data_IF_183271810102
#
_entry.id   IF_183271810102
#
_cell.length_a   1.000
_cell.length_b   1.000
_cell.length_c   1.000
_cell.angle_alpha   90.00
_cell.angle_beta   90.00
_cell.angle_gamma   90.00
#
_symmetry.space_group_name_H-M   'P 1'
#
loop_
_entity.id
_entity.type
_entity.pdbx_description
1 polymer ?
#
# COMPACT_ATOMS: atom_id res chain seq x y z
N UNK A 1 10.93 -4.66 -21.13
CA UNK A 1 12.38 -5.22 -21.10
C UNK A 1 13.42 -5.61 -20.22
N UNK A 2 13.08 -5.22 -18.44
CA UNK A 2 13.79 -5.57 -17.53
C UNK A 2 13.95 -7.35 -17.26
N UNK A 3 12.11 -7.76 -17.73
CA UNK A 3 12.14 -8.85 -17.92
C UNK A 3 12.79 -10.35 -18.98
N UNK A 4 12.71 -9.48 -19.90
CA UNK A 4 13.52 -9.86 -21.27
C UNK A 4 15.33 -10.43 -21.19
N UNK A 5 15.73 -9.30 -20.43
CA UNK A 5 17.07 -9.63 -20.41
C UNK A 5 17.08 -10.11 -19.06
N UNK A 6 16.56 -10.82 -17.95
CA UNK A 6 16.73 -11.23 -16.97
C UNK A 6 16.68 -12.77 -17.83
N UNK A 7 15.45 -12.87 -17.91
CA UNK A 7 15.21 -13.92 -19.12
C UNK A 7 15.93 -14.72 -20.60
N UNK A 8 16.91 -13.68 -21.08
CA UNK A 8 17.24 -13.75 -21.87
C UNK A 8 16.40 -14.04 -22.73
N UNK A 9 14.68 -13.41 -23.10
CA UNK A 9 14.04 -13.53 -24.31
C UNK A 9 13.55 -12.43 -25.54
N UNK A 10 13.43 -12.64 -26.19
CA UNK A 10 13.07 -11.59 -26.87
C UNK A 10 11.79 -12.00 -27.59
N UNK A 11 10.51 -12.43 -27.09
CA UNK A 11 9.19 -12.47 -27.37
C UNK A 11 9.02 -10.92 -26.75
N UNK A 12 7.89 -9.92 -27.60
CA UNK A 12 7.34 -8.57 -27.24
C UNK A 12 5.65 -9.17 -26.76
N UNK A 13 5.15 -8.07 -26.20
CA UNK A 13 3.71 -8.38 -26.04
C UNK A 13 3.19 -7.24 -25.77
N UNK A 14 1.80 -7.22 -26.30
CA UNK A 14 0.50 -5.39 -25.93
C UNK A 14 0.02 -5.83 -24.76
N UNK A 15 0.39 -4.31 -23.75
CA UNK A 15 -0.05 -4.26 -22.66
C UNK A 15 -1.04 -3.31 -22.67
N UNK A 16 -2.39 -3.77 -21.61
CA UNK A 16 -2.90 -2.81 -21.78
C UNK A 16 -3.57 -2.29 -20.67
N UNK A 17 -3.34 -1.40 -19.67
CA UNK A 17 -3.12 -1.46 -18.21
C UNK A 17 -4.58 -0.14 -17.95
N UNK A 18 -5.99 -1.12 -17.09
CA UNK A 18 -6.77 0.29 -17.10
C UNK A 18 -6.37 0.55 -15.24
N UNK A 19 -6.27 1.91 -15.47
CA UNK A 19 -5.92 2.48 -13.97
C UNK A 19 -7.20 2.56 -13.03
N UNK A 20 -7.21 1.66 -12.12
CA UNK A 20 -8.26 1.47 -10.76
C UNK A 20 -7.83 2.42 -9.88
N UNK A 21 -6.25 2.35 -9.54
CA UNK A 21 -5.75 2.76 -8.35
C UNK A 21 -5.63 4.26 -8.49
N UNK A 22 -6.00 5.30 -7.94
CA UNK A 22 -5.12 6.25 -7.88
C UNK A 22 -3.69 6.81 -7.75
N UNK A 23 -3.69 7.33 -9.27
CA UNK A 23 -2.03 7.82 -9.35
C UNK A 23 -1.68 8.87 -8.19
N UNK A 24 -0.28 9.18 -7.85
CA UNK A 24 0.31 9.49 -6.95
C UNK A 24 -0.44 9.81 -5.74
N UNK A 25 -1.14 8.76 -5.13
CA UNK A 25 -2.01 8.62 -3.79
C UNK A 25 -1.56 8.00 -2.86
N UNK A 26 0.12 7.18 -3.22
CA UNK A 26 0.77 6.41 -1.85
C UNK A 26 0.24 5.22 -2.08
N UNK A 27 -0.72 5.15 -2.71
CA UNK A 27 -1.25 3.07 -2.77
C UNK A 27 -0.57 2.01 -3.44
N UNK A 28 0.70 2.51 -4.21
CA UNK A 28 1.34 1.20 -5.01
C UNK A 28 0.99 1.10 -6.28
N UNK A 29 -0.09 1.75 -7.05
CA UNK A 29 -0.60 1.58 -8.21
C UNK A 29 0.36 1.06 -9.28
N UNK A 30 1.58 1.82 -9.19
CA UNK A 30 2.38 1.73 -10.91
C UNK A 30 3.01 0.73 -9.99
N UNK A 31 3.92 0.42 -9.01
CA UNK A 31 4.46 -0.80 -8.52
C UNK A 31 3.71 -1.96 -8.71
N UNK A 32 2.33 -2.26 -7.66
CA UNK A 32 1.26 -3.28 -8.49
C UNK A 32 1.40 -3.28 -9.93
N UNK A 33 1.18 -2.49 -10.80
CA UNK A 33 1.10 -2.76 -12.74
C UNK A 33 2.28 -3.59 -13.02
N UNK A 34 3.82 -2.56 -12.12
CA UNK A 34 4.86 -3.61 -12.55
C UNK A 34 5.00 -5.35 -12.46
N UNK A 35 4.14 -5.26 -10.92
CA UNK A 35 4.88 -6.87 -10.56
C UNK A 35 3.31 -7.36 -11.65
N UNK A 36 2.38 -7.13 -11.92
CA UNK A 36 1.43 -7.89 -12.32
C UNK A 36 1.81 -8.29 -13.86
N UNK A 37 2.58 -7.19 -14.43
CA UNK A 37 3.24 -7.38 -15.71
C UNK A 37 4.40 -8.34 -16.04
N UNK A 38 5.18 -8.12 -15.18
CA UNK A 38 6.38 -9.19 -14.21
C UNK A 38 5.83 -10.83 -14.55
N UNK A 39 4.55 -10.93 -13.44
CA UNK A 39 4.29 -12.47 -13.71
C UNK A 39 3.53 -12.93 -14.80
N UNK A 40 2.82 -11.64 -15.44
CA UNK A 40 2.30 -11.85 -16.11
C UNK A 40 3.10 -12.32 -17.41
N UNK A 41 3.62 -11.33 -17.60
CA UNK A 41 4.56 -11.87 -19.03
C UNK A 41 5.95 -13.02 -18.72
N UNK A 42 6.12 -12.76 -17.16
CA UNK A 42 6.81 -14.97 -16.54
C UNK A 42 5.77 -16.32 -17.45
N UNK A 43 4.72 -15.92 -17.16
CA UNK A 43 3.94 -17.40 -17.38
C UNK A 43 3.37 -16.95 -19.08
N UNK A 44 3.39 -15.81 -19.30
CA UNK A 44 3.18 -15.64 -21.04
C UNK A 44 4.52 -15.98 -22.03
N UNK A 45 5.43 -15.91 -21.60
CA UNK A 45 6.30 -16.52 -22.30
C UNK A 45 7.09 -17.59 -21.60
N UNK A 46 6.71 -18.31 -20.89
CA UNK A 46 7.47 -19.50 -20.55
C UNK A 46 8.66 -19.03 -19.78
N UNK A 47 8.84 -18.56 -19.03
CA UNK A 47 10.44 -17.99 -18.87
C UNK A 47 11.07 -18.93 -18.19
N UNK A 48 9.89 -19.39 -16.80
CA UNK A 48 10.44 -20.11 -15.88
C UNK A 48 11.23 -19.37 -14.23
N UNK A 49 11.46 -17.97 -14.53
CA UNK A 49 11.67 -17.68 -13.49
C UNK A 49 11.31 -17.57 -12.23
N UNK A 50 11.55 -18.02 -11.25
CA UNK A 50 10.69 -18.23 -9.81
C UNK A 50 10.45 -16.78 -9.44
N UNK A 51 9.62 -16.60 -8.02
CA UNK A 51 9.29 -16.02 -7.48
C UNK A 51 10.55 -14.43 -7.12
N UNK A 52 11.70 -15.01 -6.81
CA UNK A 52 12.63 -14.37 -6.09
C UNK A 52 13.19 -14.06 -7.01
N UNK A 53 13.30 -14.11 -8.24
CA UNK A 53 14.02 -13.95 -9.20
C UNK A 53 13.15 -12.73 -9.99
N UNK A 54 11.53 -13.25 -9.73
CA UNK A 54 10.79 -12.10 -10.42
C UNK A 54 11.15 -10.63 -9.28
N UNK A 55 11.47 -10.72 -7.99
CA UNK A 55 11.25 -9.62 -6.97
C UNK A 55 12.81 -9.36 -7.54
N UNK A 56 13.49 -9.86 -7.56
CA UNK A 56 15.35 -9.05 -8.22
C UNK A 56 15.59 -8.16 -9.22
N UNK A 57 14.07 -8.20 -10.32
CA UNK A 57 13.93 -8.00 -11.71
C UNK A 57 12.60 -6.64 -10.95
N UNK A 58 11.97 -7.01 -10.32
CA UNK A 58 11.15 -5.97 -9.63
C UNK A 58 11.70 -5.02 -9.01
N UNK A 59 12.71 -5.29 -8.42
CA UNK A 59 13.29 -4.04 -7.50
C UNK A 59 14.19 -2.99 -8.12
N UNK A 60 14.76 -3.60 -9.43
CA UNK A 60 15.14 -2.62 -10.51
C UNK A 60 14.26 -1.54 -11.32
N UNK A 61 13.07 -2.02 -11.22
CA UNK A 61 11.83 -0.86 -11.36
C UNK A 61 11.54 -0.05 -10.50
N UNK A 62 11.36 0.03 -9.08
CA UNK A 62 10.90 0.29 -8.03
C UNK A 62 11.02 -0.80 -6.63
N UNK A 63 11.31 0.01 -5.70
CA UNK A 63 11.32 -0.55 -4.58
C UNK A 63 10.12 -1.15 -3.93
N UNK A 64 8.80 -0.99 -4.61
CA UNK A 64 7.83 -1.36 -3.92
C UNK A 64 6.90 -2.94 -4.96
N UNK A 65 8.47 -2.76 -5.90
CA UNK A 65 7.50 -4.21 -7.09
C UNK A 65 8.04 -5.38 -6.11
N UNK A 66 9.10 -5.78 -5.59
CA UNK A 66 9.05 -6.94 -5.09
C UNK A 66 8.08 -7.26 -3.94
N UNK A 67 8.03 -6.45 -2.90
CA UNK A 67 6.16 -7.08 -1.95
C UNK A 67 5.10 -7.02 -3.17
N UNK A 68 4.53 -6.13 -4.27
CA UNK A 68 3.58 -6.37 -4.94
C UNK A 68 4.22 -7.83 -5.55
N UNK A 69 4.29 -8.50 -5.96
CA UNK A 69 5.31 -9.75 -6.55
C UNK A 69 4.37 -10.43 -5.25
N UNK A 70 5.29 -10.04 -3.93
CA UNK A 70 5.07 -11.61 -2.65
C UNK A 70 3.58 -11.73 -2.15
N UNK A 71 2.92 -10.08 -2.02
CA UNK A 71 2.11 -10.15 -1.46
C UNK A 71 1.83 -10.59 0.37
N UNK A 72 0.84 -10.84 1.17
CA UNK A 72 0.71 -10.84 2.37
C UNK A 72 1.10 -9.85 3.34
N UNK A 73 1.65 -10.24 4.89
CA UNK A 73 2.10 -9.12 5.62
C UNK A 73 3.41 -9.46 5.53
N UNK A 74 4.32 -7.97 5.04
CA UNK A 74 5.86 -8.22 5.34
C UNK A 74 6.34 -7.08 6.28
N UNK A 75 7.47 -7.06 7.24
CA UNK A 75 8.34 -6.10 7.61
C UNK A 75 9.45 -6.10 6.48
N UNK A 76 9.39 -4.67 5.70
CA UNK A 76 10.66 -4.32 4.96
C UNK A 76 11.04 -3.26 5.64
N UNK A 77 12.38 -3.24 5.00
CA UNK A 77 13.51 -2.83 5.38
C UNK A 77 14.43 -2.57 4.18
N UNK A 78 15.00 -1.24 4.30
CA UNK A 78 16.29 -0.63 3.35
C UNK A 78 15.69 0.12 2.56
N UNK A 79 15.79 0.03 1.21
CA UNK A 79 14.64 0.74 0.63
C UNK A 79 13.58 0.20 -0.04
N UNK A 80 13.58 -1.32 0.36
CA UNK A 80 12.43 -2.38 -0.25
C UNK A 80 12.67 -3.73 -0.58
N UNK A 81 14.20 -4.06 -0.07
CA UNK A 81 14.94 -5.53 -0.37
C UNK A 81 14.63 -6.32 0.52
N UNK A 82 14.77 -6.07 1.88
CA UNK A 82 14.85 -6.81 2.88
C UNK A 82 13.78 -7.03 3.17
N UNK A 83 12.98 -7.79 2.84
CA UNK A 83 11.44 -8.12 3.10
C UNK A 83 11.43 -9.42 4.24
N UNK A 84 11.01 -9.71 5.53
CA UNK A 84 10.42 -10.61 6.18
C UNK A 84 8.65 -10.90 5.89
N UNK A 85 8.46 -11.89 6.29
CA UNK A 85 7.17 -12.38 5.87
C UNK A 85 6.66 -12.41 7.34
N UNK A 86 5.59 -12.01 7.88
CA UNK A 86 5.24 -12.21 8.88
C UNK A 86 3.77 -12.81 9.12
N UNK A 87 3.24 -13.58 9.93
CA UNK A 87 1.98 -14.08 10.60
C UNK A 87 0.87 -12.84 10.46
N UNK A 88 -0.31 -12.94 9.88
CA UNK A 88 -1.13 -12.51 9.68
C UNK A 88 -2.62 -13.09 10.39
N UNK A 89 -2.96 -12.60 11.18
CA UNK A 89 -4.15 -13.31 12.33
C UNK A 89 -5.41 -12.93 11.45
N UNK A 90 -5.94 -12.13 10.96
CA UNK A 90 -7.04 -12.00 9.77
C UNK A 90 -6.93 -10.61 8.89
N UNK A 91 -7.85 -10.57 7.98
CA UNK A 91 -7.84 -9.80 6.98
C UNK A 91 -9.02 -8.77 7.61
N UNK A 92 -8.60 -7.24 7.61
CA UNK A 92 -9.89 -6.28 8.11
C UNK A 92 -10.18 -5.60 7.31
N UNK A 93 -11.47 -5.14 7.22
CA UNK A 93 -12.39 -4.46 6.01
C UNK A 93 -11.65 -2.87 6.31
N UNK A 94 -11.24 -2.20 4.67
CA UNK A 94 -10.92 -1.25 5.26
C UNK A 94 -11.67 -0.24 4.09
N UNK A 95 -11.62 0.89 4.56
CA UNK A 95 -12.11 2.24 3.70
C UNK A 95 -11.07 3.58 3.10
N UNK A 96 -10.70 3.45 2.02
CA UNK A 96 -9.53 4.28 1.74
C UNK A 96 -10.08 5.18 0.99
N UNK A 97 -9.37 6.52 1.28
CA UNK A 97 -10.28 7.78 0.80
C UNK A 97 -8.34 8.75 0.30
N UNK A 98 -9.05 8.80 -1.11
CA UNK A 98 -8.27 9.93 -1.73
C UNK A 98 -8.69 11.60 -1.96
N UNK A 99 -8.31 12.29 -0.66
CA UNK A 99 -9.29 13.46 -0.48
C UNK A 99 -8.96 14.76 -1.03
N UNK A 100 -7.69 14.26 -1.52
CA UNK A 100 -7.08 15.38 -2.79
C UNK A 100 -6.18 15.22 -3.78
N UNK A 101 -5.98 16.15 -4.42
CA UNK A 101 -4.90 15.65 -5.92
C UNK A 101 -3.70 14.82 -5.03
N UNK A 102 -2.70 14.04 -5.91
CA UNK A 102 -1.67 13.50 -5.22
C UNK A 102 -0.48 14.12 -4.50
N UNK A 103 0.33 14.11 -4.26
CA UNK A 103 1.15 14.53 -3.33
C UNK A 103 2.90 13.79 -4.30
N UNK A 104 3.42 14.66 -4.70
CA UNK A 104 5.18 14.12 -5.21
C UNK A 104 6.12 13.64 -3.83
N UNK A 105 6.09 12.56 -4.06
CA UNK A 105 7.29 11.57 -2.71
C UNK A 105 8.24 12.52 -2.88
N UNK A 106 9.30 12.57 -3.83
CA UNK A 106 10.28 13.49 -3.64
C UNK A 106 9.78 15.01 -2.93
N UNK A 107 9.04 14.98 -3.06
CA UNK A 107 8.62 16.80 -2.32
C UNK A 107 8.52 16.52 -1.12
N UNK A 108 7.43 15.52 -0.70
CA UNK A 108 7.63 14.92 1.00
C UNK A 108 8.44 14.43 1.62
N UNK A 109 9.51 13.86 0.74
CA UNK A 109 10.75 13.57 1.65
C UNK A 109 11.33 14.66 1.63
N UNK A 110 11.60 15.19 0.61
CA UNK A 110 12.90 16.68 0.92
C UNK A 110 12.19 17.28 2.39
N UNK A 111 10.77 17.63 2.03
CA UNK A 111 10.34 18.53 3.05
C UNK A 111 10.34 17.60 4.78
N UNK A 112 10.26 16.48 4.73
CA UNK A 112 10.45 15.61 5.84
C UNK A 112 11.72 15.59 6.39
N UNK A 113 13.30 15.32 5.44
CA UNK A 113 14.18 15.82 5.86
C UNK A 113 14.56 17.26 6.24
N UNK A 114 13.78 18.16 6.10
CA UNK A 114 13.97 19.43 6.40
C UNK A 114 13.30 19.67 8.05
N UNK A 115 12.60 18.77 8.54
CA UNK A 115 11.85 18.72 9.65
C UNK A 115 12.69 17.53 10.73
N UNK A 116 12.57 18.03 11.75
CA UNK A 116 12.70 17.03 13.02
C UNK A 116 11.62 16.69 13.38
N UNK A 117 11.47 14.76 13.01
CA UNK A 117 10.35 14.76 13.16
C UNK A 117 10.81 13.45 14.45
N UNK A 118 10.10 13.93 15.77
CA UNK A 118 10.30 13.61 17.24
C UNK A 118 9.81 11.51 17.34
N UNK A 119 8.47 11.89 16.21
CA UNK A 119 8.03 10.69 16.71
C UNK A 119 8.76 9.39 15.57
N UNK A 120 8.11 7.99 16.24
CA UNK A 120 8.52 6.76 15.86
C UNK A 120 7.39 5.52 15.77
N UNK A 121 6.76 4.92 15.09
CA UNK A 121 5.87 3.89 15.03
C UNK A 121 6.56 2.84 16.05
N UNK A 122 5.57 1.97 16.74
CA UNK A 122 6.47 1.01 17.20
C UNK A 122 6.24 -0.42 16.82
N UNK A 123 6.95 -0.58 15.57
CA UNK A 123 6.69 -1.85 14.63
C UNK A 123 6.80 -3.20 15.25
N UNK A 124 6.94 -3.12 16.02
CA UNK A 124 7.40 -4.82 17.13
C UNK A 124 5.86 -4.99 17.55
N UNK A 125 5.54 -3.77 18.19
CA UNK A 125 3.73 -3.63 18.90
C UNK A 125 3.22 -4.06 17.57
N UNK A 126 2.98 -3.33 16.65
CA UNK A 126 2.36 -3.52 15.47
C UNK A 126 2.26 -4.36 14.49
N UNK A 127 3.19 -5.33 14.96
CA UNK A 127 3.48 -6.76 14.34
C UNK A 127 2.56 -7.95 14.92
N UNK A 128 2.95 -7.70 16.56
CA UNK A 128 2.20 -8.43 17.23
C UNK A 128 0.62 -8.57 16.77
N UNK A 129 -0.22 -7.22 17.79
CA UNK A 129 -1.21 -6.74 17.41
C UNK A 129 -1.84 -7.36 15.74
N UNK A 130 -0.79 -7.18 14.62
CA UNK A 130 -1.06 -7.96 13.25
C UNK A 130 -1.19 -9.37 13.16
N UNK A 131 -0.42 -10.45 14.03
CA UNK A 131 -0.61 -11.35 14.02
C UNK A 131 -1.62 -11.88 15.16
N UNK A 132 -1.95 -11.10 15.82
CA UNK A 132 -3.08 -11.62 16.84
C UNK A 132 -4.66 -11.07 16.18
N UNK A 133 -4.32 -10.28 15.05
CA UNK A 133 -5.87 -9.84 14.56
C UNK A 133 -6.62 -8.61 15.23
N UNK A 134 -5.83 -8.27 16.23
CA UNK A 134 -6.18 -7.29 17.30
C UNK A 134 -6.05 -5.71 16.68
N UNK A 135 -7.12 -5.23 16.12
CA UNK A 135 -7.11 -3.61 15.72
C UNK A 135 -6.76 -2.41 16.53
N UNK A 136 -7.34 -3.22 18.01
CA UNK A 136 -7.10 -2.43 19.16
C UNK A 136 -5.85 -2.13 19.53
N UNK A 137 -5.09 -2.79 19.43
CA UNK A 137 -3.93 -3.32 20.21
C UNK A 137 -3.00 -2.18 18.93
N UNK A 138 -3.29 -2.24 17.59
CA UNK A 138 -2.66 -1.97 16.51
C UNK A 138 -2.73 -0.54 16.50
N UNK A 139 -3.93 0.20 16.67
CA UNK A 139 -4.29 1.54 16.07
C UNK A 139 -3.22 2.93 17.15
N UNK A 140 -2.78 2.22 18.36
CA UNK A 140 -1.51 3.18 18.92
C UNK A 140 0.38 2.53 18.38
N UNK A 141 0.13 1.81 17.91
CA UNK A 141 1.21 1.53 17.47
C UNK A 141 1.59 1.74 15.80
N UNK A 142 0.28 2.06 15.23
CA UNK A 142 0.23 2.53 13.67
C UNK A 142 1.04 4.04 13.66
N UNK A 143 1.55 4.28 13.21
CA UNK A 143 2.40 5.54 12.53
C UNK A 143 2.82 5.63 10.78
N UNK A 144 2.62 7.02 10.69
CA UNK A 144 3.50 7.27 9.47
C UNK A 144 4.26 8.50 9.36
N UNK A 145 5.71 8.43 9.61
CA UNK A 145 6.36 9.88 9.71
C UNK A 145 6.34 10.74 8.63
N UNK A 146 6.12 10.52 7.49
CA UNK A 146 5.89 11.17 6.56
C UNK A 146 4.33 11.96 6.50
N UNK A 147 3.29 11.64 7.38
CA UNK A 147 2.17 12.33 7.68
C UNK A 147 2.01 13.59 7.89
N UNK A 148 2.72 13.98 9.35
CA UNK A 148 2.87 15.70 9.43
C UNK A 148 3.40 16.59 8.38
N UNK A 149 4.12 15.78 7.80
CA UNK A 149 4.73 17.04 6.46
C UNK A 149 3.68 16.65 5.61
N UNK A 150 3.19 15.52 5.04
CA UNK A 150 2.27 16.11 4.46
C UNK A 150 0.33 16.73 4.30
N UNK A 151 0.28 16.20 5.80
CA UNK A 151 -0.74 17.08 6.17
C UNK A 151 -0.67 19.05 6.53
N UNK A 152 0.69 19.21 6.55
CA UNK A 152 1.15 20.72 6.56
C UNK A 152 0.75 20.76 4.76
N UNK A 153 1.41 20.09 3.85
CA UNK A 153 1.13 20.18 2.32
C UNK A 153 -0.09 20.27 2.14
N UNK A 154 -1.12 19.36 2.47
CA UNK A 154 -2.49 19.66 2.14
C UNK A 154 -3.46 18.83 3.14
N UNK A 155 -4.25 20.15 3.94
CA UNK A 155 -5.01 19.68 5.30
C UNK A 155 -5.61 18.78 5.19
N UNK A 156 -6.39 18.53 3.77
CA UNK A 156 -7.85 17.82 3.46
C UNK A 156 -7.20 16.51 3.92
N UNK A 157 -5.92 15.79 3.75
CA UNK A 157 -5.43 14.54 4.83
C UNK A 157 -5.59 14.34 6.19
N UNK A 158 -5.40 15.54 7.47
CA UNK A 158 -6.05 15.60 8.36
C UNK A 158 -7.59 15.41 8.83
N UNK A 159 -8.18 15.70 7.65
CA UNK A 159 -10.01 15.80 7.99
C UNK A 159 -10.31 14.23 7.29
N UNK A 160 -9.68 14.16 6.37
CA UNK A 160 -10.14 12.43 5.90
C UNK A 160 -9.89 11.32 6.98
N UNK A 161 -8.52 11.73 7.86
CA UNK A 161 -8.26 11.05 8.91
C UNK A 161 -9.31 10.78 9.98
N UNK A 162 -10.02 11.86 10.20
CA UNK A 162 -10.73 12.59 11.50
C UNK A 162 -12.02 12.22 10.88
N UNK A 163 -12.63 12.44 9.84
CA UNK A 163 -13.16 11.62 8.96
C UNK A 163 -13.80 10.12 9.35
N UNK A 164 -12.96 9.38 8.69
CA UNK A 164 -12.66 7.98 9.10
C UNK A 164 -12.86 7.40 10.24
N UNK A 165 -12.38 8.14 11.33
CA UNK A 165 -12.43 8.16 12.67
C UNK A 165 -13.75 8.36 13.34
N UNK A 166 -14.19 9.56 12.84
CA UNK A 166 -15.87 9.84 13.43
C UNK A 166 -16.32 8.88 12.76
N UNK A 167 -16.29 8.09 11.79
CA UNK A 167 -17.43 6.63 11.29
C UNK A 167 -16.82 5.52 11.72
N UNK A 168 -16.22 5.52 13.21
CA UNK A 168 -15.91 4.27 13.43
C UNK A 168 -14.69 3.30 13.19
N UNK A 169 -13.98 3.86 12.60
CA UNK A 169 -12.23 3.26 12.28
C UNK A 169 -11.74 2.45 13.26
N UNK A 170 -11.37 1.89 13.68
CA UNK A 170 -10.75 1.41 14.84
C UNK A 170 -8.87 1.82 14.70
N UNK A 171 -8.68 2.17 13.27
CA UNK A 171 -6.89 2.50 12.93
C UNK A 171 -7.30 3.27 12.02
N UNK A 172 -6.86 4.26 11.45
CA UNK A 172 -6.59 5.37 10.40
C UNK A 172 -5.36 5.67 10.60
N UNK A 173 -4.81 6.01 9.62
CA UNK A 173 -3.58 6.23 8.66
C UNK A 173 -3.09 6.67 7.27
N UNK A 174 -2.51 7.73 6.77
CA UNK A 174 -2.02 8.13 5.41
C UNK A 174 -1.15 6.91 4.90
N UNK A 175 -1.31 6.47 3.75
CA UNK A 175 -0.84 5.24 2.86
C UNK A 175 0.58 6.13 2.57
N UNK A 176 1.52 5.41 2.54
CA UNK A 176 2.95 6.13 1.76
C UNK A 176 3.16 6.93 2.30
N UNK A 177 3.57 8.20 0.89
CA UNK A 177 3.53 9.72 0.93
C UNK A 177 2.02 10.36 1.21
N UNK A 178 1.07 9.64 0.78
CA UNK A 178 -0.11 10.08 0.15
C UNK A 178 -0.47 10.78 -0.96
N UNK A 179 -1.19 11.08 -1.21
CA UNK A 179 -2.58 11.58 -0.30
C UNK A 179 -4.08 10.42 0.16
N UNK A 180 -3.47 9.41 -0.19
CA UNK A 180 -4.73 8.68 0.25
C UNK A 180 -4.48 8.31 1.67
N UNK A 181 -5.38 7.89 2.57
CA UNK A 181 -5.27 7.29 4.40
C UNK A 181 -6.37 6.32 3.57
N UNK A 182 -6.44 5.16 5.00
CA UNK A 182 -7.65 4.72 5.23
C UNK A 182 -7.43 4.29 6.36
N UNK A 183 -9.09 3.95 6.74
CA UNK A 183 -9.89 3.52 7.83
C UNK A 183 -9.84 1.69 7.78
N UNK A 184 -8.82 1.48 8.84
CA UNK A 184 -9.77 0.04 9.27
C UNK A 184 -10.33 -0.59 10.38
N UNK A 185 -11.55 -1.47 10.04
CA UNK A 185 -12.55 -1.67 10.68
C UNK A 185 -13.02 -2.99 11.31
N UNK A 186 -13.48 -3.09 12.62
CA UNK A 186 -13.52 -4.56 13.16
C UNK A 186 -14.44 -5.12 12.44
N UNK A 187 -15.67 -4.99 11.57
CA UNK A 187 -16.87 -5.44 10.98
C UNK A 187 -16.96 -5.10 9.66
N UNK A 188 -17.81 -5.83 8.60
CA UNK A 188 -18.02 -5.11 7.13
C UNK A 188 -18.88 -4.48 7.11
N UNK A 189 -19.66 -4.61 8.48
CA UNK A 189 -20.85 -4.16 8.88
C UNK A 189 -20.83 -2.28 8.94
N UNK A 190 -19.53 -2.50 9.70
CA UNK A 190 -18.87 -0.90 10.72
C UNK A 190 -18.14 -0.08 8.92
N UNK A 191 -17.49 -0.93 8.29
CA UNK A 191 -16.77 -0.40 7.12
C UNK A 191 -17.76 -0.09 6.03
N UNK A 192 -19.44 -1.02 5.26
CA UNK A 192 -19.82 -0.21 4.78
C UNK A 192 -20.96 0.50 5.21
N UNK A 193 -21.69 0.89 6.26
CA UNK A 193 -21.85 2.45 6.73
C UNK A 193 -21.04 3.18 6.38
N UNK A 194 -19.62 3.57 7.16
CA UNK A 194 -18.40 4.29 6.67
C UNK A 194 -18.32 4.75 5.22
N UNK A 195 -17.98 3.78 4.40
CA UNK A 195 -17.93 3.95 2.75
C UNK A 195 -19.38 4.30 2.73
N UNK A 196 -20.49 4.08 2.75
CA UNK A 196 -22.11 4.61 2.54
C UNK A 196 -21.86 6.27 2.97
N UNK A 197 -21.40 6.72 4.29
CA UNK A 197 -21.45 8.05 4.59
C UNK A 197 -20.06 8.70 3.92
N UNK A 198 -19.01 8.41 3.79
CA UNK A 198 -18.50 9.04 3.39
C UNK A 198 -18.20 9.34 1.58
N UNK A 199 -18.35 8.11 1.37
CA UNK A 199 -18.97 8.32 -0.71
C UNK A 199 -19.92 9.58 -0.91
N UNK A 200 -20.48 9.78 -0.12
CA UNK A 200 -21.38 11.88 0.15
C UNK A 200 -20.66 12.89 0.19
N UNK A 201 -19.35 12.98 0.99
CA UNK A 201 -18.34 13.79 0.85
C UNK A 201 -17.42 13.46 0.19
N UNK A 202 -16.75 12.56 -0.30
CA UNK A 202 -15.44 12.55 -1.48
C UNK A 202 -15.65 12.02 -2.15
N UNK A 203 -15.48 12.10 -3.58
CA UNK A 203 -15.24 11.72 -5.00
C UNK A 203 -14.35 10.14 -4.93
N UNK A 204 -13.40 10.46 -4.45
CA UNK A 204 -12.87 9.05 -4.28
C UNK A 204 -12.69 8.12 -2.94
N UNK A 205 -13.48 6.99 -2.80
CA UNK A 205 -13.80 6.52 -1.67
C UNK A 205 -13.73 5.24 -2.23
N UNK A 206 -12.99 4.35 -2.02
CA UNK A 206 -12.76 2.81 -2.08
C UNK A 206 -13.00 2.09 -0.99
N UNK A 207 -13.88 0.98 -1.04
CA UNK A 207 -13.87 -0.70 -0.09
C UNK A 207 -13.56 -1.37 -0.64
N UNK A 208 -12.45 -1.68 0.18
CA UNK A 208 -11.73 -2.90 0.64
C UNK A 208 -11.03 -3.47 1.73
N UNK A 209 -10.48 -4.61 1.45
CA UNK A 209 -10.10 -5.45 2.87
C UNK A 209 -8.67 -5.69 2.54
N UNK A 210 -7.98 -5.87 3.39
CA UNK A 210 -6.14 -6.40 3.90
C UNK A 210 -6.63 -8.14 3.03
N UNK A 211 -5.36 -8.46 2.29
CA UNK A 211 -5.14 -9.65 1.98
C UNK A 211 -4.04 -10.44 2.56
N UNK A 212 -4.03 -11.57 2.93
CA UNK A 212 -2.77 -12.32 3.31
C UNK A 212 -1.45 -12.78 2.33
N UNK A 213 -2.60 -13.28 0.86
CA UNK A 213 -1.84 -13.29 -0.45
C UNK A 213 -1.75 -12.73 -1.22
N UNK A 214 -0.63 -12.39 -2.20
CA UNK A 214 -0.30 -11.78 -3.48
C UNK A 214 -1.93 -12.15 -4.08
N UNK A 215 -2.63 -11.07 -4.62
CA UNK A 215 -3.46 -11.55 -5.58
C UNK A 215 -3.22 -11.60 -7.29
N UNK A 216 -1.68 -11.12 -7.49
CA UNK A 216 -0.62 -11.35 -8.55
C UNK A 216 -0.81 -12.65 -9.00
N UNK A 217 -0.36 -13.82 -7.79
CA UNK A 217 -0.12 -15.02 -8.35
C UNK A 217 -1.74 -15.87 -8.37
N UNK A 218 -3.00 -15.43 -8.29
CA UNK A 218 -3.62 -16.57 -8.33
C UNK A 218 -4.04 -16.24 -9.93
N UNK A 219 -3.52 -15.16 -10.63
CA UNK A 219 -3.70 -14.92 -12.18
C UNK A 219 -2.87 -15.63 -13.05
#
# INVERSE_FOLDING_TARGET
RALQKAANCSLGARIHVEKRIPVGAGMGGGSSDAAGVLVGLNRLWETGLTRAELEDVGLTLGADVPFCIRGGLTRTRGIGEAMQELPCGQCFPLVVIQPCGGLSTRDVFAAYHAQAVSFRPDNDAAQAALADGDLRALSPALGNVLQPVSEQMRPAIADAIADLRNCGAAASLMTGSGSAVFGAFETEQSADAAFAALKKRYDRVFRCETCMESVIEQI
#
